data_IF_652728028583
#
_entry.id   IF_652728028583
#
_cell.length_a   1.000
_cell.length_b   1.000
_cell.length_c   1.000
_cell.angle_alpha   90.00
_cell.angle_beta   90.00
_cell.angle_gamma   90.00
#
_symmetry.space_group_name_H-M   'P 1'
#
loop_
_entity.id
_entity.type
_entity.pdbx_description
1 polymer ?
#
# COMPACT_ATOMS: atom_id res chain seq x y z
N UNK A 1 13.38 2.00 15.40
CA UNK A 1 12.63 2.83 15.72
C UNK A 1 12.58 3.82 13.95
N UNK A 2 11.45 3.00 13.25
CA UNK A 2 10.84 4.14 12.77
C UNK A 2 9.53 4.77 13.20
N UNK A 3 9.78 5.84 12.92
CA UNK A 3 9.25 7.51 13.59
C UNK A 3 7.87 7.88 12.75
N UNK A 4 7.16 6.55 11.83
CA UNK A 4 6.38 6.51 11.45
C UNK A 4 4.97 6.69 12.64
N UNK A 5 4.33 7.73 12.60
CA UNK A 5 3.00 8.14 13.86
C UNK A 5 2.21 7.19 14.20
N UNK A 6 1.71 6.65 15.17
CA UNK A 6 0.55 5.34 15.29
C UNK A 6 -0.59 5.91 14.98
N UNK A 7 -1.15 6.46 13.54
CA UNK A 7 -2.21 7.23 13.28
C UNK A 7 -2.35 6.62 11.63
N UNK A 8 -1.58 5.94 11.23
CA UNK A 8 -1.92 5.08 10.24
C UNK A 8 -3.01 3.86 9.81
N UNK A 9 -3.73 4.89 9.53
CA UNK A 9 -4.90 3.45 9.00
C UNK A 9 -4.44 2.59 7.93
N UNK A 10 -4.40 0.88 8.62
CA UNK A 10 -3.76 0.19 7.37
C UNK A 10 -4.76 0.19 6.29
N UNK A 11 -4.23 -0.11 5.48
CA UNK A 11 -4.81 -0.21 3.89
C UNK A 11 -5.67 -1.11 4.52
N UNK A 12 -5.10 -2.18 5.07
CA UNK A 12 -6.41 -3.46 4.97
C UNK A 12 -7.85 -2.59 6.06
N UNK A 13 -7.24 -2.10 7.12
CA UNK A 13 -8.59 -1.71 7.56
C UNK A 13 -9.35 -0.75 6.97
N UNK A 14 -8.93 0.02 6.06
CA UNK A 14 -9.41 1.45 5.14
C UNK A 14 -9.91 0.50 4.00
N UNK A 15 -9.88 -0.81 3.90
CA UNK A 15 -10.32 -1.18 2.23
C UNK A 15 -12.06 -2.15 3.25
N UNK A 16 -11.34 -2.81 4.35
CA UNK A 16 -12.33 -3.50 5.20
C UNK A 16 -13.51 -2.57 5.60
N UNK A 17 -13.21 -1.71 6.16
CA UNK A 17 -14.48 -0.15 6.49
C UNK A 17 -15.14 0.10 5.44
N UNK A 18 -14.75 0.18 3.92
CA UNK A 18 -14.89 0.73 3.30
C UNK A 18 -16.27 -0.43 2.37
N UNK A 19 -15.51 -1.73 2.21
CA UNK A 19 -16.11 -2.86 1.69
C UNK A 19 -17.17 -3.28 3.32
N UNK A 20 -17.52 -2.99 4.35
CA UNK A 20 -18.31 -3.18 5.52
C UNK A 20 -19.60 -2.09 5.52
N UNK A 21 -18.95 -0.44 4.97
CA UNK A 21 -20.14 0.44 4.84
C UNK A 21 -21.30 -0.07 4.00
N UNK A 22 -22.41 0.38 4.52
CA UNK A 22 -23.81 0.32 4.02
C UNK A 22 -24.07 1.75 3.21
N UNK A 23 -23.39 2.60 3.12
CA UNK A 23 -23.92 3.99 3.11
C UNK A 23 -23.88 4.21 1.68
N UNK A 24 -22.89 3.33 0.70
CA UNK A 24 -22.96 3.45 -0.51
C UNK A 24 -22.46 2.07 -0.93
N UNK A 25 -23.91 1.27 -1.84
CA UNK A 25 -23.07 0.41 -2.68
C UNK A 25 -22.16 0.29 -4.05
N UNK A 26 -22.06 1.12 -4.28
CA UNK A 26 -21.13 1.26 -5.62
C UNK A 26 -19.88 0.74 -4.90
N UNK A 27 -19.13 1.67 -3.79
CA UNK A 27 -17.79 1.85 -3.64
C UNK A 27 -18.02 0.22 -2.51
N UNK A 28 -18.83 0.20 -1.90
CA UNK A 28 -19.07 -1.51 -1.44
C UNK A 28 -18.45 -2.57 -2.53
N UNK A 29 -18.59 -2.73 -3.56
CA UNK A 29 -18.47 -3.23 -4.76
C UNK A 29 -17.32 -3.17 -4.97
N UNK A 30 -16.63 -2.13 -5.22
CA UNK A 30 -15.49 -1.87 -5.78
C UNK A 30 -14.06 -2.51 -4.52
N UNK A 31 -14.61 -1.92 -3.45
CA UNK A 31 -13.40 -2.06 -2.41
C UNK A 31 -13.81 -3.69 -1.97
N UNK A 32 -14.58 -4.61 -1.86
CA UNK A 32 -14.72 -5.92 -1.97
C UNK A 32 -13.71 -6.67 -2.37
N UNK A 33 -13.15 -6.79 -3.69
CA UNK A 33 -12.16 -7.34 -4.70
C UNK A 33 -11.09 -6.91 -3.89
N UNK A 34 -10.44 -5.89 -3.49
CA UNK A 34 -9.52 -5.15 -2.82
C UNK A 34 -9.02 -5.81 -1.69
N UNK A 35 -10.20 -5.70 -0.83
CA UNK A 35 -10.28 -6.23 0.68
C UNK A 35 -9.88 -7.68 0.27
N UNK A 36 -10.42 -8.67 -0.39
CA UNK A 36 -10.12 -9.92 -0.53
C UNK A 36 -8.97 -9.84 -0.90
N UNK A 37 -8.18 -8.97 -2.31
CA UNK A 37 -6.97 -9.42 -2.93
C UNK A 37 -5.82 -8.80 -1.25
N UNK A 38 -5.89 -7.91 -0.67
CA UNK A 38 -5.13 -7.91 0.52
C UNK A 38 -4.80 -7.99 1.53
N UNK A 39 -6.16 -8.99 1.74
CA UNK A 39 -6.26 -10.00 2.68
C UNK A 39 -5.38 -11.43 2.73
N UNK A 40 -5.84 -11.59 1.10
CA UNK A 40 -5.02 -13.03 0.28
C UNK A 40 -3.46 -12.75 1.02
N UNK A 41 -3.00 -11.46 0.14
CA UNK A 41 -1.99 -11.05 -0.41
C UNK A 41 -0.73 -10.44 1.15
N UNK A 42 -1.47 -10.04 2.51
CA UNK A 42 -0.89 -9.49 3.42
C UNK A 42 0.34 -9.86 3.88
N UNK A 43 0.25 -11.20 4.10
CA UNK A 43 2.03 -12.07 4.70
C UNK A 43 3.08 -11.76 3.57
N UNK A 44 2.92 -11.92 2.40
CA UNK A 44 3.38 -11.47 0.95
C UNK A 44 3.59 -9.88 1.02
N UNK A 45 3.06 -9.12 1.43
CA UNK A 45 3.20 -7.40 1.32
C UNK A 45 3.83 -7.09 2.09
N UNK A 46 3.65 -7.83 3.66
CA UNK A 46 4.33 -7.33 4.93
C UNK A 46 5.93 -7.58 4.68
N UNK A 47 6.15 -8.69 4.07
CA UNK A 47 7.12 -9.38 3.77
C UNK A 47 8.20 -8.25 2.33
N UNK A 48 7.69 -8.33 1.60
CA UNK A 48 7.98 -7.22 0.28
C UNK A 48 8.18 -5.69 1.25
N UNK A 49 7.63 -5.08 1.87
CA UNK A 49 7.40 -3.99 2.68
C UNK A 49 8.79 -3.91 3.54
N UNK A 50 8.84 -4.64 4.55
CA UNK A 50 9.71 -5.02 5.54
C UNK A 50 11.37 -5.26 4.66
N UNK A 51 11.25 -6.03 3.46
CA UNK A 51 12.55 -6.37 2.95
C UNK A 51 12.66 -5.01 2.48
N UNK A 52 12.06 -3.83 2.29
CA UNK A 52 12.53 -2.57 1.28
C UNK A 52 13.27 -1.73 2.63
N UNK A 53 12.89 -2.40 3.96
CA UNK A 53 13.39 -1.59 5.47
C UNK A 53 15.30 -1.82 5.07
N UNK A 54 15.79 -0.42 5.49
CA UNK A 54 16.98 -0.75 6.05
C UNK A 54 17.88 -0.37 5.06
N UNK A 55 17.90 -0.56 3.79
CA UNK A 55 18.72 -0.42 2.82
C UNK A 55 18.77 1.31 2.07
N UNK A 56 20.37 1.73 1.65
CA UNK A 56 20.29 2.80 1.06
C UNK A 56 19.46 2.43 -0.61
N UNK A 57 18.38 4.08 -0.82
CA UNK A 57 17.74 3.85 -1.85
C UNK A 57 18.44 5.18 -2.43
N UNK A 58 18.85 5.15 -4.07
CA UNK A 58 19.58 6.34 -4.78
C UNK A 58 17.67 6.59 -5.26
N UNK A 59 17.37 7.61 -4.80
CA UNK A 59 16.17 9.07 -5.53
C UNK A 59 16.46 9.56 -6.87
N UNK A 60 18.06 9.76 -6.97
CA UNK A 60 18.51 10.32 -8.33
C UNK A 60 18.47 11.90 -7.61
N UNK A 61 18.21 12.65 -6.60
CA UNK A 61 18.40 14.00 -6.16
C UNK A 61 17.63 14.00 -4.60
N UNK A 62 18.58 15.38 -3.97
CA UNK A 62 17.99 15.27 -3.02
C UNK A 62 16.91 16.29 -2.90
N UNK A 63 16.80 17.26 -3.50
CA UNK A 63 15.54 18.58 -3.62
C UNK A 63 14.97 18.34 -5.01
N UNK A 64 15.34 17.57 -5.69
CA UNK A 64 14.14 17.42 -6.71
C UNK A 64 14.76 15.85 -7.48
N UNK A 65 13.61 14.86 -7.14
CA UNK A 65 14.01 13.40 -6.78
C UNK A 65 13.24 13.05 -8.58
N UNK A 66 14.32 12.38 -8.88
CA UNK A 66 13.62 11.82 -10.15
C UNK A 66 12.73 10.83 -10.10
N UNK A 67 11.48 10.92 -10.72
CA UNK A 67 10.38 10.39 -10.19
C UNK A 67 10.54 8.93 -10.75
N UNK A 68 11.24 8.69 -11.85
CA UNK A 68 11.71 7.29 -12.04
C UNK A 68 12.05 6.32 -11.15
N UNK A 69 12.93 6.81 -10.27
CA UNK A 69 13.79 6.07 -9.05
C UNK A 69 12.83 6.57 -8.03
N UNK A 70 11.96 7.38 -7.98
CA UNK A 70 11.37 7.62 -6.51
C UNK A 70 10.13 7.28 -6.28
N UNK A 71 9.21 6.60 -7.13
CA UNK A 71 8.21 6.31 -7.53
C UNK A 71 8.32 4.38 -7.32
N UNK A 72 9.01 3.86 -7.44
CA UNK A 72 9.59 2.59 -7.44
C UNK A 72 10.10 2.74 -6.11
N UNK A 73 10.80 2.81 -5.85
CA UNK A 73 11.54 3.47 -3.83
C UNK A 73 10.46 3.58 -3.11
N UNK A 74 9.63 4.46 -3.17
CA UNK A 74 8.57 4.78 -2.38
C UNK A 74 7.54 3.32 -2.74
N UNK A 75 7.48 2.50 -3.56
CA UNK A 75 6.25 1.62 -3.62
C UNK A 75 6.76 0.14 -3.86
N UNK A 76 7.49 -0.31 -2.92
CA UNK A 76 8.25 -1.67 -2.68
C UNK A 76 7.96 -2.95 -3.15
N UNK A 77 6.17 -2.57 -2.90
CA UNK A 77 5.65 -3.93 -3.18
C UNK A 77 4.81 -4.21 -3.87
N UNK A 78 4.89 -4.60 -4.94
CA UNK A 78 4.57 -5.26 -6.29
C UNK A 78 3.41 -5.84 -5.79
N UNK A 79 2.99 -6.67 -5.05
CA UNK A 79 1.64 -7.10 -4.85
C UNK A 79 0.87 -6.19 -4.20
N UNK A 80 1.05 -5.33 -3.56
CA UNK A 80 0.20 -4.04 -2.98
C UNK A 80 0.05 -3.38 -4.15
N UNK A 81 0.88 -2.90 -5.04
CA UNK A 81 0.54 -2.52 -6.10
C UNK A 81 -0.40 -2.72 -6.90
N UNK A 82 -0.53 -4.68 -7.26
CA UNK A 82 -1.34 -4.56 -8.40
C UNK A 82 -2.45 -5.06 -7.84
N UNK A 83 -2.64 -4.91 -6.34
CA UNK A 83 -4.03 -4.62 -6.01
C UNK A 83 -4.64 -3.45 -6.03
N UNK A 84 -3.74 -2.60 -5.74
CA UNK A 84 -4.58 -1.21 -5.96
C UNK A 84 -4.95 -0.68 -7.44
N UNK A 85 -4.09 -1.36 -8.46
CA UNK A 85 -4.14 -1.12 -9.75
C UNK A 85 -5.28 -1.24 -10.19
N UNK A 86 -5.98 -2.74 -9.71
CA UNK A 86 -6.97 -3.05 -10.05
C UNK A 86 -8.26 -2.65 -9.65
N UNK A 87 -8.10 -1.40 -8.76
CA UNK A 87 -9.69 -0.71 -8.08
C UNK A 87 -9.58 0.51 -9.59
#
# INVERSE_FOLDING_TARGET
>A
LDSRPAGRVDPKQAAQALAAQDKDAGLKAKFAPLAKALSDGEATIIGELNGAQGKAVDIGGYYHADLAKAGPAMRPSATFNAAIAAL
#
